data_IF_761435879089
#
_entry.id   IF_761435879089
#
_cell.length_a   1.000
_cell.length_b   1.000
_cell.length_c   1.000
_cell.angle_alpha   90.00
_cell.angle_beta   90.00
_cell.angle_gamma   90.00
#
_symmetry.space_group_name_H-M   'P 1'
#
loop_
_entity.id
_entity.type
_entity.pdbx_description
1 polymer ?
#
# COMPACT_ATOMS: atom_id res chain seq x y z
N UNK A 1 -6.67 -2.12 -13.47
CA UNK A 1 -5.88 -2.73 -12.24
C UNK A 1 -4.22 -2.72 -11.69
N UNK A 2 -4.60 -1.93 -10.42
CA UNK A 2 -2.86 -2.00 -10.41
C UNK A 2 -2.41 -3.19 -10.76
N UNK A 3 -0.95 -3.64 -11.17
CA UNK A 3 -0.40 -4.81 -11.14
C UNK A 3 1.07 -4.74 -10.54
N UNK A 4 0.99 -4.95 -9.02
CA UNK A 4 2.09 -5.00 -8.52
C UNK A 4 3.37 -5.67 -9.43
N UNK A 5 4.44 -5.31 -9.55
CA UNK A 5 5.59 -6.00 -9.38
C UNK A 5 5.94 -6.93 -7.57
N UNK A 6 5.87 -8.17 -8.39
CA UNK A 6 5.94 -9.68 -7.32
C UNK A 6 7.44 -10.13 -7.07
N UNK A 7 7.94 -9.12 -6.38
CA UNK A 7 9.40 -9.43 -5.66
C UNK A 7 9.67 -10.72 -4.41
N UNK A 8 10.19 -11.21 -4.39
CA UNK A 8 10.07 -12.52 -3.32
C UNK A 8 11.03 -11.33 -2.13
N UNK A 9 9.75 -12.15 -1.17
CA UNK A 9 9.95 -10.91 0.17
C UNK A 9 11.27 -11.26 1.39
N UNK A 10 11.49 -12.80 0.82
CA UNK A 10 12.80 -13.65 1.90
C UNK A 10 14.07 -12.72 1.50
N UNK A 11 13.83 -12.51 0.01
CA UNK A 11 15.98 -12.07 -0.20
C UNK A 11 15.81 -11.02 0.45
N UNK A 12 14.97 -10.00 0.82
CA UNK A 12 14.76 -8.49 1.77
C UNK A 12 14.91 -8.78 2.69
N UNK A 13 14.62 -10.26 3.75
CA UNK A 13 14.68 -10.25 4.73
C UNK A 13 15.79 -11.01 5.23
N UNK A 14 16.76 -11.80 4.11
CA UNK A 14 17.87 -12.33 4.38
C UNK A 14 19.15 -11.32 5.30
N UNK A 15 18.76 -9.93 3.76
CA UNK A 15 19.11 -8.70 3.93
C UNK A 15 19.47 -8.15 5.67
N UNK A 16 18.57 -8.10 6.18
CA UNK A 16 18.12 -8.34 7.93
C UNK A 16 18.46 -9.69 8.28
N UNK A 17 19.13 -10.19 8.22
CA UNK A 17 19.40 -11.46 9.03
C UNK A 17 18.60 -12.06 10.12
N UNK A 18 17.10 -11.97 9.55
CA UNK A 18 16.45 -12.48 10.14
C UNK A 18 16.50 -14.14 10.55
N UNK A 19 16.85 -14.79 11.69
CA UNK A 19 16.66 -15.88 12.30
C UNK A 19 15.84 -17.33 11.68
N UNK A 20 14.35 -16.11 11.43
CA UNK A 20 13.35 -17.16 10.48
C UNK A 20 13.44 -18.08 9.72
N UNK A 21 14.30 -17.04 8.50
CA UNK A 21 14.64 -17.66 7.36
C UNK A 21 16.24 -18.58 7.21
N UNK A 22 16.93 -18.55 8.29
CA UNK A 22 18.01 -19.07 8.08
C UNK A 22 17.59 -20.92 8.59
N UNK A 23 18.45 -21.62 7.63
CA UNK A 23 18.26 -23.24 8.42
C UNK A 23 19.53 -23.31 9.70
N UNK A 24 18.46 -23.97 10.70
CA UNK A 24 18.60 -23.95 11.92
C UNK A 24 18.91 -22.40 12.40
N UNK A 25 18.61 -21.49 12.07
CA UNK A 25 18.69 -20.35 12.93
C UNK A 25 16.93 -20.11 13.37
N UNK A 26 15.88 -20.68 13.09
CA UNK A 26 14.83 -20.60 13.58
C UNK A 26 14.22 -21.60 14.75
N UNK A 27 13.81 -20.93 16.11
CA UNK A 27 13.43 -21.71 16.88
C UNK A 27 11.89 -21.83 16.82
N UNK A 28 11.05 -22.60 16.41
CA UNK A 28 9.66 -23.38 16.44
C UNK A 28 9.80 -24.34 17.27
N UNK A 29 10.29 -24.61 18.29
CA UNK A 29 9.58 -25.55 19.32
C UNK A 29 8.21 -25.81 19.98
N UNK A 30 7.82 -24.14 20.00
CA UNK A 30 6.73 -24.17 20.23
C UNK A 30 5.71 -24.14 19.89
N UNK A 31 5.91 -24.55 18.44
CA UNK A 31 4.87 -24.89 17.52
C UNK A 31 4.98 -26.09 16.79
N UNK A 32 5.41 -26.78 16.66
CA UNK A 32 5.88 -27.67 16.36
C UNK A 32 7.05 -29.00 16.23
N UNK A 33 7.13 -30.48 16.95
CA UNK A 33 8.43 -30.90 17.39
C UNK A 33 9.18 -31.19 16.28
N UNK A 34 10.31 -30.35 16.79
CA UNK A 34 11.56 -31.18 15.86
C UNK A 34 12.22 -29.44 15.35
N UNK A 35 12.65 -29.74 14.27
CA UNK A 35 13.18 -28.41 13.57
C UNK A 35 12.61 -27.95 12.33
N UNK A 36 12.63 -26.69 12.17
CA UNK A 36 11.64 -25.72 11.05
C UNK A 36 12.52 -24.45 10.87
N UNK A 37 12.38 -23.97 9.77
CA UNK A 37 12.54 -22.30 9.32
C UNK A 37 11.55 -22.20 8.00
N UNK A 38 11.37 -20.72 7.92
CA UNK A 38 10.44 -20.21 6.84
C UNK A 38 11.18 -20.45 5.50
N UNK A 39 11.03 -21.41 4.46
CA UNK A 39 11.43 -20.84 3.45
C UNK A 39 11.14 -19.69 2.18
N UNK A 40 10.50 -19.41 2.10
CA UNK A 40 10.01 -18.01 1.60
C UNK A 40 8.59 -17.09 2.00
N UNK A 41 8.17 -16.11 1.86
CA UNK A 41 7.05 -15.47 2.32
C UNK A 41 6.19 -14.58 1.14
N UNK A 42 5.04 -15.28 0.75
CA UNK A 42 4.51 -14.55 -0.56
C UNK A 42 3.39 -13.53 0.17
N UNK A 43 3.18 -12.23 -0.26
CA UNK A 43 2.44 -11.22 -0.03
C UNK A 43 1.61 -11.14 -1.38
N UNK A 44 0.54 -10.87 -1.61
CA UNK A 44 -0.29 -10.42 -2.72
C UNK A 44 -1.49 -9.38 -2.19
N UNK A 45 -1.26 -8.41 -2.48
CA UNK A 45 -2.72 -7.38 -2.48
C UNK A 45 -2.73 -6.73 -3.65
N UNK A 46 -4.25 -6.56 -3.90
CA UNK A 46 -4.63 -5.63 -4.69
C UNK A 46 -5.81 -4.68 -4.25
N UNK A 47 -5.42 -3.38 -5.02
CA UNK A 47 -6.25 -2.27 -4.63
C UNK A 47 -7.07 -1.88 -6.55
N UNK A 48 -8.08 -1.68 -5.90
CA UNK A 48 -8.49 -0.56 -7.07
C UNK A 48 -9.48 0.64 -7.04
N UNK A 49 -9.06 1.71 -7.54
CA UNK A 49 -9.62 2.75 -7.50
C UNK A 49 -10.44 3.07 -8.41
N UNK A 50 -11.54 3.90 -7.96
CA UNK A 50 -12.38 4.29 -9.08
C UNK A 50 -13.32 5.64 -8.37
N UNK A 51 -14.58 5.86 -8.79
CA UNK A 51 -15.24 7.29 -8.76
C UNK A 51 -16.15 6.65 -7.80
N UNK A 52 -16.44 5.53 -7.79
CA UNK A 52 -17.59 5.09 -6.20
C UNK A 52 -17.21 5.22 -5.20
N UNK A 53 -17.64 6.37 -4.26
CA UNK A 53 -17.82 6.88 -3.12
C UNK A 53 -18.76 6.88 -2.77
N UNK A 54 -18.48 7.54 -1.25
CA UNK A 54 -19.72 8.72 -0.47
C UNK A 54 -19.60 10.02 -1.75
N UNK A 55 -20.50 10.81 -2.44
CA UNK A 55 -20.61 11.96 -2.59
C UNK A 55 -19.90 13.06 -1.55
N UNK A 56 -19.44 13.58 -1.91
CA UNK A 56 -19.60 14.75 -1.24
C UNK A 56 -20.30 15.48 -1.26
N UNK A 57 -20.90 16.03 0.02
CA UNK A 57 -22.20 16.54 0.46
C UNK A 57 -22.46 17.88 -0.34
N UNK A 58 -22.20 18.58 -1.61
CA UNK A 58 -22.34 19.66 -2.22
C UNK A 58 -23.40 20.53 -1.25
N UNK A 59 -21.99 21.34 -0.54
CA UNK A 59 -22.77 22.51 0.57
C UNK A 59 -24.24 23.31 -0.59
N UNK A 60 -25.12 23.47 -0.35
CA UNK A 60 -26.40 24.29 -0.60
C UNK A 60 -26.37 25.46 -0.08
N UNK A 61 -25.16 26.00 -1.06
CA UNK A 61 -24.64 27.07 -1.10
C UNK A 61 -25.13 27.74 -2.65
N UNK A 62 -26.01 29.07 -2.54
CA UNK A 62 -26.20 28.97 -3.90
C UNK A 62 -25.09 30.50 -3.94
N UNK A 63 -23.84 29.42 -4.48
CA UNK A 63 -22.41 30.80 -4.90
C UNK A 63 -23.03 31.43 -5.94
N UNK A 64 -22.82 32.51 -6.05
CA UNK A 64 -22.72 34.11 -6.82
C UNK A 64 -21.54 33.53 -7.53
N UNK A 65 -21.65 33.38 -8.53
CA UNK A 65 -20.16 33.03 -9.38
C UNK A 65 -18.99 34.17 -9.42
N UNK A 66 -18.22 34.31 -8.04
CA UNK A 66 -17.24 34.75 -8.41
C UNK A 66 -16.62 34.56 -9.77
N UNK A 67 -15.97 34.54 -10.23
CA UNK A 67 -14.93 34.50 -11.55
C UNK A 67 -14.61 34.01 -10.78
N UNK A 68 -13.90 32.28 -11.22
CA UNK A 68 -12.56 32.18 -9.91
C UNK A 68 -11.52 32.97 -10.63
N UNK A 69 -10.60 33.43 -9.26
CA UNK A 69 -9.49 34.05 -9.90
C UNK A 69 -8.22 33.15 -9.70
N UNK A 70 -7.11 32.98 -10.52
CA UNK A 70 -6.53 32.49 -10.13
C UNK A 70 -5.44 31.81 -9.32
N UNK A 71 -6.31 31.61 -7.75
CA UNK A 71 -6.21 31.14 -6.41
C UNK A 71 -6.21 29.75 -6.63
N UNK A 72 -6.82 28.70 -7.06
CA UNK A 72 -7.16 27.65 -7.36
C UNK A 72 -5.80 26.38 -7.81
N UNK A 73 -4.77 25.75 -6.35
CA UNK A 73 -4.23 25.18 -6.70
C UNK A 73 -4.59 23.42 -7.33
N UNK A 74 -4.00 23.48 -8.58
CA UNK A 74 -4.79 22.11 -9.31
C UNK A 74 -3.39 21.11 -8.80
N UNK A 75 -3.87 19.97 -8.57
CA UNK A 75 -3.64 18.81 -8.03
C UNK A 75 -3.34 17.87 -9.47
N UNK A 76 -2.60 17.63 -9.92
CA UNK A 76 -2.56 16.66 -11.01
C UNK A 76 -1.48 15.67 -10.56
N UNK A 77 -1.60 14.29 -10.64
CA UNK A 77 -1.09 13.29 -10.75
C UNK A 77 -0.68 12.37 -12.14
N UNK A 78 0.31 13.14 -13.05
CA UNK A 78 0.44 12.96 -14.28
C UNK A 78 1.84 12.36 -14.07
N UNK A 79 1.96 11.18 -13.45
CA UNK A 79 3.59 10.82 -13.35
C UNK A 79 3.68 9.60 -12.24
N UNK A 80 4.79 8.80 -11.97
CA UNK A 80 5.12 7.80 -11.49
C UNK A 80 4.52 8.72 -9.66
N UNK A 81 4.00 8.07 -8.98
CA UNK A 81 3.50 8.47 -7.90
C UNK A 81 3.65 7.30 -6.44
N UNK A 82 3.59 7.69 -4.99
CA UNK A 82 3.42 6.73 -4.17
C UNK A 82 1.40 6.90 -3.55
N UNK A 83 1.47 5.73 -3.34
CA UNK A 83 -0.35 6.01 -2.91
C UNK A 83 -0.12 4.74 -1.85
N UNK A 84 -0.50 5.58 -0.33
CA UNK A 84 -0.94 4.39 0.55
C UNK A 84 -2.18 4.84 1.01
N UNK A 85 -2.69 3.69 2.50
CA UNK A 85 -4.13 3.44 2.86
C UNK A 85 -3.58 3.66 3.78
N UNK A 86 -4.23 4.82 5.19
CA UNK A 86 -3.66 4.98 6.59
C UNK A 86 -4.76 5.08 6.94
N UNK A 87 -5.16 4.14 8.31
CA UNK A 87 -6.13 4.24 9.17
C UNK A 87 -5.48 4.82 10.23
N UNK A 88 -5.99 6.39 10.34
CA UNK A 88 -5.77 7.29 11.75
C UNK A 88 -5.97 7.13 12.68
N UNK A 89 -6.57 6.28 13.50
CA UNK A 89 -7.22 6.34 14.33
C UNK A 89 -6.07 5.19 15.54
N UNK A 90 -5.88 4.49 14.24
CA UNK A 90 -4.93 3.51 14.84
C UNK A 90 -3.42 3.60 14.64
N UNK A 91 -3.42 4.34 14.10
CA UNK A 91 -2.03 4.90 13.12
C UNK A 91 -1.37 3.41 12.81
N UNK A 92 -2.29 3.20 11.51
CA UNK A 92 -1.87 1.53 10.96
C UNK A 92 -1.83 2.28 9.19
N UNK A 93 -0.56 1.65 9.05
CA UNK A 93 -0.56 1.31 7.48
C UNK A 93 -0.90 0.24 6.80
N UNK A 94 -1.98 0.68 6.19
CA UNK A 94 -2.70 -0.90 5.71
C UNK A 94 -1.98 -1.33 4.25
N UNK A 95 -1.84 -0.30 3.42
CA UNK A 95 -1.39 -0.43 1.96
C UNK A 95 -0.40 0.74 1.58
N UNK A 96 0.72 0.06 0.85
CA UNK A 96 1.97 1.23 -0.08
C UNK A 96 1.88 0.63 -1.21
N UNK A 97 2.43 1.60 -2.08
CA UNK A 97 2.33 1.24 -3.50
C UNK A 97 3.21 2.04 -4.47
N UNK A 98 3.84 1.61 -4.93
CA UNK A 98 4.53 2.49 -5.69
C UNK A 98 3.82 2.73 -7.21
N UNK A 99 2.69 3.83 -7.90
CA UNK A 99 1.86 3.05 -8.89
C UNK A 99 2.92 4.14 -9.87
N UNK A 100 3.54 3.37 -11.29
CA UNK A 100 4.07 3.66 -12.10
C UNK A 100 3.66 3.48 -13.36
N UNK A 101 2.55 2.70 -13.75
CA UNK A 101 1.36 3.10 -14.76
C UNK A 101 -0.01 2.52 -14.24
N UNK A 102 -0.54 3.83 -14.62
CA UNK A 102 -2.30 3.12 -14.11
C UNK A 102 -2.98 2.83 -15.33
N UNK A 103 -2.38 2.15 -16.15
CA UNK A 103 -3.39 1.84 -17.31
C UNK A 103 -3.14 0.17 -17.54
N UNK A 104 -2.15 -0.17 -16.55
CA UNK A 104 -2.06 -1.87 -16.65
C UNK A 104 -3.27 -2.71 -16.17
#
# INVERSE_FOLDING_TARGET
>A
MIKLRHGSISQNFEEFRCHLFIKHGADFSKMIMGDGYINDYIQVSTIMVNEIGSHATTPSNHYTSVRATSTTVLFNVSRPFIFYLYNSENNLMLHISVVTDPYL
#
